data_IF_323370316881
#
_entry.id   IF_323370316881
#
_cell.length_a   1.000
_cell.length_b   1.000
_cell.length_c   1.000
_cell.angle_alpha   90.00
_cell.angle_beta   90.00
_cell.angle_gamma   90.00
#
_symmetry.space_group_name_H-M   'P 1'
#
loop_
_entity.id
_entity.type
_entity.pdbx_description
1 polymer ?
#
# COMPACT_ATOMS: atom_id res chain seq x y z
N UNK A 1 11.43 3.20 13.87
CA UNK A 1 10.39 2.03 13.09
C UNK A 1 8.64 2.37 13.11
N UNK A 2 8.45 2.76 11.81
CA UNK A 2 6.97 2.84 11.51
C UNK A 2 6.27 1.60 12.21
N UNK A 3 5.41 1.18 12.97
CA UNK A 3 4.44 0.10 13.35
C UNK A 3 3.81 -0.38 12.12
N UNK A 4 3.45 -1.65 11.24
CA UNK A 4 2.48 -2.04 10.97
C UNK A 4 0.72 -2.08 11.76
N UNK A 5 0.74 -2.70 11.88
CA UNK A 5 -0.29 -2.72 13.16
C UNK A 5 -0.93 -1.03 13.41
N UNK A 6 -0.04 -0.50 14.01
CA UNK A 6 -0.70 0.87 14.62
C UNK A 6 -0.69 1.87 13.37
N UNK A 7 -0.10 2.00 12.43
CA UNK A 7 -0.26 3.00 11.40
C UNK A 7 -0.30 2.42 9.59
N UNK A 8 0.61 1.61 9.57
CA UNK A 8 0.12 1.23 7.81
C UNK A 8 -1.23 0.08 7.55
N UNK A 9 -1.46 -0.81 8.54
CA UNK A 9 -2.75 -1.67 8.36
C UNK A 9 -4.17 -0.95 8.15
N UNK A 10 -3.72 0.37 9.03
CA UNK A 10 -5.01 1.10 8.96
C UNK A 10 -5.19 2.42 7.83
N UNK A 11 -4.33 2.41 7.64
CA UNK A 11 -4.15 2.80 5.88
C UNK A 11 -4.52 2.20 5.17
N UNK A 12 -4.39 1.06 5.33
CA UNK A 12 -4.39 0.28 3.57
C UNK A 12 -5.98 -0.06 4.30
N UNK A 13 -6.59 -0.48 5.19
CA UNK A 13 -8.33 -0.88 5.76
C UNK A 13 -8.93 0.38 5.03
N UNK A 14 -8.37 1.74 5.61
CA UNK A 14 -9.33 3.20 4.91
C UNK A 14 -9.19 3.28 3.45
N UNK A 15 -7.89 2.93 2.81
CA UNK A 15 -7.91 3.51 1.90
C UNK A 15 -7.61 2.56 0.75
N UNK A 16 -7.77 0.99 1.01
CA UNK A 16 -7.38 0.18 -0.08
C UNK A 16 -8.39 -1.13 0.11
N UNK A 17 -8.64 -1.50 1.06
CA UNK A 17 -9.41 -3.03 1.09
C UNK A 17 -11.04 -2.69 0.93
N UNK A 18 -11.12 -1.65 0.34
CA UNK A 18 -13.30 -1.80 0.15
C UNK A 18 -13.55 -2.88 -0.57
N UNK A 19 -14.23 -2.75 -0.48
CA UNK A 19 -15.45 -3.99 -1.79
C UNK A 19 -14.80 -3.63 -3.05
N UNK A 20 -14.52 -4.70 -4.12
CA UNK A 20 -13.92 -4.33 -5.23
C UNK A 20 -12.98 -3.71 -5.56
N UNK A 21 -11.90 -3.57 -4.41
CA UNK A 21 -10.50 -3.05 -4.66
C UNK A 21 -9.91 -4.29 -3.98
N UNK A 22 -8.79 -3.99 -3.26
CA UNK A 22 -7.63 -4.65 -2.47
C UNK A 22 -8.00 -5.64 -1.16
N UNK A 23 -9.46 -5.75 -1.38
CA UNK A 23 -9.81 -6.82 -0.11
C UNK A 23 -9.48 -8.44 -0.27
N UNK A 24 -9.84 -9.17 0.77
CA UNK A 24 -9.33 -10.70 1.25
C UNK A 24 -10.34 -11.37 0.07
N UNK A 25 -11.72 -11.03 -1.04
CA UNK A 25 -12.56 -11.57 -2.08
C UNK A 25 -12.02 -10.89 -2.91
N UNK A 26 -12.09 -9.85 -3.77
CA UNK A 26 -11.57 -9.17 -5.01
C UNK A 26 -10.56 -9.78 -5.04
N UNK A 27 -9.45 -9.12 -4.46
CA UNK A 27 -8.26 -8.89 -4.37
C UNK A 27 -7.49 -8.56 -6.11
N UNK A 28 -8.80 -7.28 -6.12
CA UNK A 28 -8.28 -6.69 -7.66
C UNK A 28 -6.37 -6.53 -8.10
N UNK A 29 -6.15 -6.95 -9.25
CA UNK A 29 -4.86 -6.98 -9.42
C UNK A 29 -4.52 -8.20 -9.17
N UNK A 30 -4.97 -9.29 -8.35
CA UNK A 30 -4.15 -10.24 -7.30
C UNK A 30 -3.79 -10.25 -6.23
N UNK A 31 -4.05 -9.03 -5.67
CA UNK A 31 -3.31 -8.43 -4.19
C UNK A 31 -4.56 -8.12 -3.70
N UNK A 32 -3.68 -9.02 -2.22
CA UNK A 32 -4.88 -8.55 -1.01
C UNK A 32 -3.88 -7.71 0.30
N UNK A 33 -4.23 -6.68 0.59
CA UNK A 33 -3.89 -5.85 1.47
C UNK A 33 -4.29 -5.90 2.88
N UNK A 34 -5.48 -6.45 3.02
CA UNK A 34 -5.89 -7.36 4.71
C UNK A 34 -4.99 -7.71 5.52
N UNK A 35 -4.05 -8.11 5.07
CA UNK A 35 -2.85 -8.72 5.90
C UNK A 35 -1.72 -8.14 5.76
N UNK A 36 -0.74 -8.37 6.61
CA UNK A 36 0.45 -8.09 6.73
C UNK A 36 1.20 -9.21 5.37
N UNK A 37 0.85 -10.57 5.30
CA UNK A 37 1.25 -11.46 4.65
C UNK A 37 0.87 -11.24 3.63
N UNK A 38 -0.09 -10.92 3.04
CA UNK A 38 -0.72 -10.92 1.79
C UNK A 38 -0.34 -9.58 1.41
N UNK A 39 -0.03 -8.37 1.79
CA UNK A 39 0.29 -6.88 1.01
C UNK A 39 2.18 -7.22 0.90
N UNK A 40 2.84 -8.15 1.63
CA UNK A 40 4.12 -7.98 1.41
C UNK A 40 4.56 -9.81 0.43
N UNK A 41 3.35 -10.37 0.30
CA UNK A 41 3.25 -11.98 -0.51
C UNK A 41 4.08 -11.71 -1.59
N UNK A 42 4.30 -9.95 -2.65
CA UNK A 42 4.78 -9.91 -3.73
C UNK A 42 5.83 -8.74 -3.95
N UNK A 43 7.58 -9.02 -3.54
CA UNK A 43 8.34 -8.22 -3.66
C UNK A 43 8.73 -7.14 -4.30
N UNK A 44 7.43 -7.05 -5.80
CA UNK A 44 7.60 -6.48 -6.94
C UNK A 44 6.50 -5.23 -6.52
N UNK A 45 5.52 -5.90 -5.54
CA UNK A 45 5.03 -4.30 -4.91
C UNK A 45 4.94 -3.71 -3.66
N UNK A 46 5.40 -4.57 -3.15
CA UNK A 46 6.54 -3.95 -1.48
C UNK A 46 7.18 -4.71 -1.73
N UNK A 47 8.68 -4.19 -1.94
CA UNK A 47 10.04 -4.34 -2.16
C UNK A 47 10.54 -3.92 -0.55
N UNK A 48 11.29 -4.75 0.71
CA UNK A 48 11.64 -4.43 1.92
C UNK A 48 13.02 -3.62 1.50
N UNK A 49 13.32 -2.30 2.12
CA UNK A 49 14.41 -1.36 2.13
C UNK A 49 14.61 -0.60 0.85
N UNK A 50 13.51 -1.04 -0.54
CA UNK A 50 13.75 -0.41 -1.58
C UNK A 50 12.57 0.37 -1.78
N UNK A 51 11.79 1.39 -0.88
CA UNK A 51 10.69 2.26 -1.12
C UNK A 51 10.50 2.44 -2.58
N UNK A 52 11.59 2.92 -3.75
CA UNK A 52 11.61 3.46 -4.70
C UNK A 52 11.34 2.48 -6.07
N UNK A 53 12.02 1.08 -5.28
CA UNK A 53 11.12 0.02 -6.38
C UNK A 53 10.11 -0.99 -6.39
N UNK A 54 9.90 -0.23 -5.13
CA UNK A 54 7.76 -0.78 -4.57
C UNK A 54 6.60 -0.30 -5.63
N UNK A 55 6.35 -1.09 -6.51
CA UNK A 55 5.06 -0.46 -7.01
C UNK A 55 4.25 0.08 -6.63
N UNK A 56 4.02 -0.46 -5.31
CA UNK A 56 2.65 0.33 -4.45
C UNK A 56 3.21 2.14 -4.32
N UNK A 57 4.61 2.07 -4.01
CA UNK A 57 4.72 3.74 -3.85
C UNK A 57 4.43 4.63 -4.57
N UNK A 58 5.31 4.07 -6.22
CA UNK A 58 4.94 4.29 -7.61
C UNK A 58 3.00 4.84 -7.74
N UNK A 59 2.01 3.34 -7.14
CA UNK A 59 0.68 3.79 -7.55
C UNK A 59 0.42 5.12 -6.19
N UNK A 60 0.65 5.02 -4.89
CA UNK A 60 0.03 6.38 -4.32
C UNK A 60 0.72 7.84 -4.54
N UNK A 61 1.91 7.33 -5.26
CA UNK A 61 2.58 8.83 -6.14
C UNK A 61 1.89 9.19 -7.18
N UNK A 62 1.21 8.08 -8.07
CA UNK A 62 1.32 8.79 -9.52
C UNK A 62 2.05 8.73 -10.30
N UNK A 63 3.51 7.79 -10.19
CA UNK A 63 4.70 7.63 -10.74
C UNK A 63 4.10 7.00 -12.17
N UNK A 64 5.34 7.72 -13.32
CA UNK A 64 4.74 6.55 -14.40
C UNK A 64 4.91 5.20 -14.28
N UNK A 65 4.53 4.66 -14.77
CA UNK A 65 4.14 3.13 -14.96
C UNK A 65 3.69 2.51 -14.13
N UNK A 66 2.53 3.19 -12.98
CA UNK A 66 1.59 2.90 -12.55
C UNK A 66 0.24 4.05 -12.29
N UNK A 67 -1.37 3.19 -12.46
CA UNK A 67 -2.24 4.24 -11.87
C UNK A 67 -2.35 4.77 -10.58
N UNK A 68 -2.49 5.83 -10.84
CA UNK A 68 -2.66 6.11 -9.50
C UNK A 68 -3.74 5.64 -8.68
N UNK A 69 -3.48 5.38 -6.98
CA UNK A 69 -4.30 4.56 -6.43
C UNK A 69 -4.21 5.15 -4.94
N UNK A 70 -5.84 5.48 -4.12
CA UNK A 70 -6.43 5.20 -5.07
C UNK A 70 -7.32 5.87 -6.22
N UNK A 71 -7.97 5.70 -6.96
CA UNK A 71 -8.55 6.56 -8.34
C UNK A 71 -8.83 8.04 -8.05
N UNK A 72 -8.52 9.27 -8.41
CA UNK A 72 -8.62 10.51 -8.11
C UNK A 72 -10.13 10.75 -7.69
N UNK A 73 -10.99 10.18 -8.76
CA UNK A 73 -12.92 10.43 -8.84
C UNK A 73 -13.56 8.78 -8.14
N UNK A 74 -12.66 7.84 -7.52
CA UNK A 74 -13.46 6.81 -6.88
C UNK A 74 -13.93 7.16 -5.26
N UNK A 75 -14.34 6.48 -5.01
CA UNK A 75 -14.95 6.09 -3.58
C UNK A 75 -14.63 6.45 -2.19
N UNK A 76 -13.08 6.11 -2.56
CA UNK A 76 -11.96 6.79 -1.51
C UNK A 76 -11.02 8.15 -2.09
N UNK A 77 -10.55 9.08 -1.27
CA UNK A 77 -9.35 9.76 -1.98
C UNK A 77 -8.19 9.41 -1.80
N UNK A 78 -7.02 9.95 -2.36
CA UNK A 78 -5.97 9.74 -2.22
C UNK A 78 -5.17 9.70 -1.28
N UNK A 79 -4.40 9.21 -1.28
CA UNK A 79 -3.77 9.75 0.27
C UNK A 79 -2.99 11.05 0.34
N UNK A 80 -2.68 11.32 1.61
CA UNK A 80 -1.65 12.58 2.05
C UNK A 80 -0.09 12.35 1.92
N UNK A 81 0.44 13.53 1.95
CA UNK A 81 1.91 12.99 2.23
C UNK A 81 2.36 12.70 3.17
N UNK A 82 1.84 12.91 4.43
CA UNK A 82 2.22 12.23 5.34
C UNK A 82 1.60 10.89 5.44
N UNK A 83 0.81 10.30 5.13
CA UNK A 83 0.60 8.62 4.37
C UNK A 83 1.73 8.04 3.70
N UNK A 84 1.92 8.74 2.30
CA UNK A 84 2.38 8.24 1.66
C UNK A 84 4.00 8.01 2.05
N UNK A 85 4.32 9.21 2.97
CA UNK A 85 5.61 9.16 3.65
C UNK A 85 6.03 8.04 4.83
N UNK A 86 4.82 7.66 5.95
CA UNK A 86 4.77 6.81 6.47
C UNK A 86 4.96 5.43 5.93
N UNK A 87 3.93 4.93 4.73
CA UNK A 87 4.30 3.90 3.58
C UNK A 87 5.88 3.70 3.22
N UNK A 88 6.65 4.98 2.96
CA UNK A 88 8.02 4.73 2.15
C UNK A 88 8.74 4.48 3.86
N UNK A 89 8.62 5.31 4.46
CA UNK A 89 9.99 4.73 6.04
C UNK A 89 9.40 3.17 6.37
N UNK A 90 8.39 2.64 6.78
CA UNK A 90 7.75 1.30 6.73
C UNK A 90 8.38 0.43 5.92
N UNK A 91 8.18 0.77 4.07
CA UNK A 91 9.46 0.06 3.66
C UNK A 91 10.86 0.38 3.49
N UNK A 92 11.12 1.41 4.08
CA UNK A 92 12.47 1.53 4.13
C UNK A 92 13.49 0.88 5.12
N UNK A 93 12.27 0.46 6.25
CA UNK A 93 12.64 0.03 7.21
C UNK A 93 12.36 -1.70 7.46
N UNK A 94 12.04 -2.29 6.15
CA UNK A 94 11.85 -3.80 5.83
C UNK A 94 10.61 -3.95 5.95
N UNK A 95 9.55 -3.74 5.79
CA UNK A 95 8.28 -3.61 5.75
C UNK A 95 7.68 -4.86 6.57
N UNK A 96 8.27 -4.47 8.16
CA UNK A 96 8.20 -5.79 8.88
C UNK A 96 6.85 -5.61 9.54
N UNK A 97 6.48 -6.69 10.10
CA UNK A 97 5.14 -6.84 10.82
C UNK A 97 4.81 -6.60 12.67
N UNK A 98 5.12 -5.62 12.41
CA UNK A 98 5.64 -4.93 13.83
C UNK A 98 4.70 -3.94 14.56
#
# INVERSE_FOLDING_TARGET
NVSYAEYIQPIFNYKCTNTACHDSETRAGSLDLTTWAGATSNPLIISPGLPDNSKLIWAVEGNSGASLMPPPYGPVTPLTDNQIEGLRTWITEGAKAN
#
